data_IF_045384460292
#
_entry.id   IF_045384460292
#
_cell.length_a   1.000
_cell.length_b   1.000
_cell.length_c   1.000
_cell.angle_alpha   90.00
_cell.angle_beta   90.00
_cell.angle_gamma   90.00
#
_symmetry.space_group_name_H-M   'P 1'
#
loop_
_entity.id
_entity.type
_entity.pdbx_description
1 polymer ?
#
# COMPACT_ATOMS: atom_id res chain seq x y z
N UNK A 1 10.98 -12.00 -3.97
CA UNK A 1 9.71 -11.62 -5.10
C UNK A 1 9.32 -11.99 -6.09
N UNK A 2 9.84 -13.20 -6.53
CA UNK A 2 9.21 -14.27 -7.41
C UNK A 2 8.38 -14.89 -6.35
N UNK A 3 8.85 -15.65 -5.58
CA UNK A 3 8.21 -16.92 -5.07
C UNK A 3 7.19 -16.03 -4.35
N UNK A 4 7.11 -14.64 -3.39
CA UNK A 4 6.01 -14.13 -3.39
C UNK A 4 4.98 -14.07 -4.65
N UNK A 5 5.23 -13.83 -5.46
CA UNK A 5 4.49 -13.51 -6.74
C UNK A 5 3.79 -14.30 -7.02
N UNK A 6 4.61 -15.84 -6.92
CA UNK A 6 3.95 -17.45 -7.63
C UNK A 6 2.92 -18.02 -6.38
N UNK A 7 3.17 -17.77 -5.24
CA UNK A 7 2.53 -18.23 -4.12
C UNK A 7 1.08 -17.67 -4.52
N UNK A 8 1.24 -15.90 -4.62
CA UNK A 8 -0.03 -14.94 -4.75
C UNK A 8 -1.03 -15.32 -5.73
N UNK A 9 0.08 -15.77 -6.87
CA UNK A 9 -0.96 -16.24 -8.35
C UNK A 9 -1.90 -17.58 -7.99
N UNK A 10 -0.95 -18.76 -7.26
CA UNK A 10 -1.81 -19.80 -6.31
C UNK A 10 -2.82 -19.42 -5.66
N UNK A 11 -3.26 -18.87 -4.98
CA UNK A 11 -3.72 -18.45 -4.05
C UNK A 11 -4.83 -17.49 -4.94
N UNK A 12 -5.03 -17.12 -6.00
CA UNK A 12 -5.74 -15.95 -6.92
C UNK A 12 -6.50 -17.70 -7.51
N UNK A 13 -5.99 -18.40 -8.13
CA UNK A 13 -6.66 -19.60 -8.98
C UNK A 13 -7.35 -20.54 -8.02
N UNK A 14 -7.40 -20.57 -6.59
CA UNK A 14 -8.38 -21.32 -5.90
C UNK A 14 -10.16 -20.81 -6.50
N UNK A 15 -10.27 -21.89 -6.08
CA UNK A 15 -12.12 -21.71 -6.12
C UNK A 15 -12.90 -20.85 -5.62
N UNK A 16 -13.53 -20.05 -5.60
CA UNK A 16 -14.14 -18.89 -4.59
C UNK A 16 -14.49 -19.33 -3.72
N UNK A 17 -15.03 -20.61 -3.30
CA UNK A 17 -15.54 -20.50 -1.94
C UNK A 17 -14.01 -20.75 -0.91
N UNK A 18 -12.99 -21.09 -1.78
CA UNK A 18 -11.47 -21.04 -0.63
C UNK A 18 -11.46 -19.94 -0.37
N UNK A 19 -11.07 -18.79 -1.53
CA UNK A 19 -10.56 -17.46 -1.43
C UNK A 19 -11.60 -16.81 -0.12
N UNK A 20 -12.80 -17.14 -0.12
CA UNK A 20 -13.46 -16.32 0.65
C UNK A 20 -13.37 -17.20 2.52
N UNK A 21 -12.83 -18.17 2.62
CA UNK A 21 -12.35 -18.77 3.87
C UNK A 21 -11.62 -17.39 5.23
N UNK A 22 -11.14 -16.42 3.69
CA UNK A 22 -10.18 -15.54 4.46
C UNK A 22 -10.86 -14.10 4.34
N UNK A 23 -12.30 -14.46 4.34
CA UNK A 23 -12.90 -12.63 3.49
C UNK A 23 -12.70 -11.75 4.71
N UNK A 24 -12.20 -10.58 3.97
CA UNK A 24 -12.85 -9.28 4.74
C UNK A 24 -13.41 -8.57 5.15
N UNK A 25 -14.05 -8.22 6.07
CA UNK A 25 -15.13 -8.05 7.38
C UNK A 25 -14.59 -6.85 8.16
N UNK A 26 -15.51 -6.42 8.82
CA UNK A 26 -15.32 -5.58 9.57
C UNK A 26 -14.51 -6.13 11.07
N UNK A 27 -15.34 -7.44 11.39
CA UNK A 27 -14.84 -8.04 12.38
C UNK A 27 -13.17 -8.56 12.41
N UNK A 28 -12.96 -8.61 10.91
CA UNK A 28 -11.18 -8.79 11.11
C UNK A 28 -9.99 -7.57 10.77
N UNK A 29 -10.89 -6.35 11.40
CA UNK A 29 -9.89 -5.16 11.19
C UNK A 29 -9.65 -5.08 9.82
N UNK A 30 -10.63 -5.06 9.07
CA UNK A 30 -10.14 -5.06 7.04
C UNK A 30 -8.88 -5.87 6.95
N UNK A 31 -9.02 -7.22 7.01
CA UNK A 31 -8.46 -7.94 7.02
C UNK A 31 -8.63 -8.89 6.22
N UNK A 32 -7.37 -9.52 5.22
CA UNK A 32 -8.34 -10.82 4.41
C UNK A 32 -8.45 -9.89 2.83
N UNK A 33 -9.02 -11.35 2.34
CA UNK A 33 -9.63 -11.64 0.56
C UNK A 33 -10.54 -10.72 0.63
N UNK A 34 -10.56 -9.50 -0.87
CA UNK A 34 -11.47 -8.77 -1.00
C UNK A 34 -11.52 -9.57 -2.42
N UNK A 35 -13.60 -9.32 -2.96
CA UNK A 35 -13.24 -10.09 -4.36
C UNK A 35 -13.23 -8.33 -5.90
N UNK A 36 -12.96 -8.76 -6.53
CA UNK A 36 -13.66 -7.61 -7.80
C UNK A 36 -14.76 -6.88 -7.13
N UNK A 37 -14.02 -5.65 -7.24
CA UNK A 37 -15.22 -4.50 -7.27
C UNK A 37 -16.01 -3.80 -5.96
N UNK A 38 -15.27 -4.53 -4.63
CA UNK A 38 -15.30 -4.28 -3.21
C UNK A 38 -14.24 -3.25 -3.25
N UNK A 39 -13.33 -3.05 -3.72
CA UNK A 39 -12.68 -1.91 -3.37
C UNK A 39 -13.43 -0.71 -4.30
N UNK A 40 -13.26 0.51 -3.69
CA UNK A 40 -13.62 1.74 -4.60
C UNK A 40 -12.54 2.56 -4.35
N UNK A 41 -12.05 3.15 -5.63
CA UNK A 41 -11.48 4.55 -5.57
C UNK A 41 -11.75 5.53 -6.58
N UNK A 42 -11.88 6.68 -5.58
CA UNK A 42 -12.88 8.14 -6.05
C UNK A 42 -14.24 7.52 -6.26
N UNK A 43 -15.03 6.55 -5.67
CA UNK A 43 -16.53 6.28 -5.88
C UNK A 43 -16.63 5.38 -7.23
N UNK A 44 -15.42 4.89 -7.98
CA UNK A 44 -15.11 3.78 -8.87
C UNK A 44 -14.84 2.20 -8.35
N UNK A 45 -15.65 1.24 -8.35
CA UNK A 45 -15.04 -0.19 -7.93
C UNK A 45 -13.47 -0.28 -9.25
N UNK A 46 -12.59 -0.71 -8.42
CA UNK A 46 -11.90 -1.11 -8.78
C UNK A 46 -11.80 -2.77 -9.56
N UNK A 47 -11.18 -2.84 -10.50
CA UNK A 47 -11.12 -4.24 -11.21
C UNK A 47 -9.93 -5.21 -10.87
N UNK A 48 -10.38 -5.38 -9.19
CA UNK A 48 -8.71 -6.12 -8.54
C UNK A 48 -9.56 -7.28 -7.85
N UNK A 49 -8.88 -8.18 -7.89
CA UNK A 49 -9.44 -8.91 -6.09
C UNK A 49 -7.93 -8.60 -4.84
N UNK A 50 -8.21 -8.85 -3.84
CA UNK A 50 -6.68 -8.62 -3.25
C UNK A 50 -7.00 -9.01 -1.85
N UNK A 51 -6.06 -9.55 -1.20
CA UNK A 51 -5.61 -9.64 -0.04
C UNK A 51 -5.15 -8.44 1.11
N UNK A 52 -5.30 -8.20 1.66
CA UNK A 52 -5.16 -7.10 2.85
C UNK A 52 -4.75 -7.60 4.54
N UNK A 53 -3.28 -7.32 4.18
CA UNK A 53 -2.37 -7.81 5.55
C UNK A 53 -1.79 -6.28 6.07
N UNK A 54 -2.30 -5.91 7.64
CA UNK A 54 -2.08 -5.25 8.32
C UNK A 54 -0.92 -5.52 9.30
N UNK A 55 0.16 -4.48 10.06
CA UNK A 55 0.54 -4.39 11.45
C UNK A 55 -0.74 -5.08 12.40
N UNK A 56 -0.54 -6.59 13.05
CA UNK A 56 -1.29 -6.72 14.12
C UNK A 56 -1.57 -5.63 14.72
N UNK A 57 -3.02 -4.94 15.51
CA UNK A 57 -2.84 -4.57 16.46
C UNK A 57 -4.16 -5.12 17.91
N UNK A 58 -3.04 -5.35 18.76
CA UNK A 58 -3.57 -5.86 19.71
C UNK A 58 -4.38 -5.00 20.68
N UNK A 59 -5.66 -5.82 21.17
CA UNK A 59 -7.03 -4.79 21.80
C UNK A 59 -7.05 -3.90 23.12
N UNK A 60 -7.05 -2.72 22.41
CA UNK A 60 -6.94 -1.30 23.57
C UNK A 60 -5.24 -0.65 23.35
N UNK A 61 -4.56 -0.97 22.35
CA UNK A 61 -3.35 -0.45 22.03
C UNK A 61 -3.17 1.05 21.65
N UNK A 62 -4.17 1.48 21.26
CA UNK A 62 -4.05 2.91 20.73
C UNK A 62 -5.98 3.36 21.25
N UNK A 63 -6.30 2.44 22.08
CA UNK A 63 -7.69 2.66 22.67
C UNK A 63 -9.02 3.09 21.51
N UNK A 64 -9.75 3.45 21.61
CA UNK A 64 -10.84 3.78 20.20
C UNK A 64 -10.26 4.39 18.92
N UNK A 65 -9.14 5.05 18.80
CA UNK A 65 -8.64 5.14 17.60
C UNK A 65 -8.48 3.89 16.82
N UNK A 66 -7.73 2.83 17.19
CA UNK A 66 -7.67 1.92 16.42
C UNK A 66 -8.64 0.62 16.68
N UNK A 67 -9.88 0.93 17.57
CA UNK A 67 -11.03 -0.16 17.62
C UNK A 67 -11.55 -0.77 16.31
N UNK A 68 -11.38 -0.24 15.50
CA UNK A 68 -11.65 -0.78 14.11
C UNK A 68 -11.03 -2.02 13.18
N UNK A 69 -9.64 -1.56 13.28
CA UNK A 69 -8.72 -2.03 13.09
C UNK A 69 -7.92 -3.60 13.97
N UNK A 70 -8.56 -3.47 15.37
CA UNK A 70 -7.61 -4.47 15.59
C UNK A 70 -7.70 -5.86 15.65
N UNK A 71 -7.05 -6.98 16.13
CA UNK A 71 -6.95 -7.45 15.41
C UNK A 71 -5.28 -8.26 14.75
N UNK A 72 -5.30 -9.62 14.22
CA UNK A 72 -4.40 -10.48 13.51
C UNK A 72 -4.75 -10.06 11.56
N UNK A 73 -3.88 -11.01 11.19
CA UNK A 73 -4.15 -10.88 9.94
C UNK A 73 -4.90 -12.74 9.56
N UNK A 74 -5.32 -12.48 8.33
CA UNK A 74 -6.38 -13.64 7.83
C UNK A 74 -5.74 -14.28 6.62
N UNK A 75 -4.69 -15.12 7.10
CA UNK A 75 -3.42 -15.94 6.42
C UNK A 75 -4.45 -17.36 5.43
N UNK A 76 -4.12 -17.47 4.08
CA UNK A 76 -4.19 -18.51 3.74
C UNK A 76 -3.74 -19.85 4.18
N UNK A 77 -4.12 -20.79 3.97
CA UNK A 77 -3.81 -21.97 4.64
C UNK A 77 -3.25 -22.46 3.02
N UNK A 78 -2.90 -22.34 2.45
CA UNK A 78 -3.10 -22.35 0.15
C UNK A 78 -2.30 -21.42 0.05
N UNK A 79 -1.03 -22.13 -0.66
CA UNK A 79 0.08 -22.73 -0.45
C UNK A 79 0.64 -22.60 0.87
N UNK A 80 1.07 -23.90 1.41
CA UNK A 80 1.28 -24.09 2.69
C UNK A 80 2.67 -23.27 3.21
N UNK A 81 3.10 -22.85 2.54
CA UNK A 81 4.51 -21.90 2.91
C UNK A 81 4.07 -20.59 2.52
N UNK A 82 3.09 -20.53 2.54
CA UNK A 82 2.07 -18.36 2.60
C UNK A 82 2.68 -17.94 3.75
N UNK A 83 2.28 -18.29 4.73
CA UNK A 83 1.97 -17.22 5.74
C UNK A 83 3.96 -16.71 6.20
N UNK A 84 4.58 -18.01 6.68
CA UNK A 84 5.76 -17.99 6.71
C UNK A 84 6.67 -17.16 5.73
N UNK A 85 6.22 -17.29 4.64
CA UNK A 85 6.91 -16.32 3.15
C UNK A 85 6.68 -15.08 3.50
N UNK A 86 5.28 -14.61 3.97
CA UNK A 86 5.62 -13.06 3.90
C UNK A 86 5.67 -12.96 4.92
N UNK A 87 5.56 -13.28 5.98
CA UNK A 87 6.48 -12.92 7.25
C UNK A 87 7.86 -12.57 6.87
N UNK A 88 8.07 -13.29 6.29
CA UNK A 88 9.82 -12.75 6.26
C UNK A 88 10.05 -12.49 4.98
N UNK A 89 9.05 -11.72 4.22
CA UNK A 89 9.17 -10.78 3.41
C UNK A 89 8.86 -9.71 3.50
N UNK A 90 7.59 -9.47 4.82
CA UNK A 90 7.49 -8.39 5.19
C UNK A 90 8.49 -7.57 6.29
N UNK A 91 9.12 -8.74 6.81
CA UNK A 91 10.59 -8.61 7.82
C UNK A 91 11.69 -7.64 6.73
N UNK A 92 11.92 -8.43 5.78
CA UNK A 92 12.59 -7.70 5.06
C UNK A 92 12.19 -6.75 4.26
N UNK A 93 11.31 -6.64 4.20
CA UNK A 93 11.14 -5.07 3.02
C UNK A 93 10.84 -3.43 4.64
N UNK A 94 10.62 -4.04 5.73
CA UNK A 94 10.62 -3.27 6.45
C UNK A 94 12.00 -2.79 6.86
N UNK A 95 13.35 -3.77 7.10
CA UNK A 95 14.27 -2.94 7.34
C UNK A 95 15.27 -2.39 5.81
N UNK A 96 14.73 -2.77 4.55
CA UNK A 96 14.90 -2.16 3.45
C UNK A 96 14.39 -0.50 3.42
N UNK A 97 13.39 -1.16 3.88
CA UNK A 97 12.23 0.66 3.61
C UNK A 97 12.52 1.15 4.72
N UNK A 98 13.33 1.01 5.82
CA UNK A 98 14.37 1.89 6.75
C UNK A 98 15.52 2.20 6.56
N UNK A 99 15.98 1.68 5.35
CA UNK A 99 17.39 2.01 4.88
C UNK A 99 17.32 3.39 4.04
N UNK A 100 16.02 2.71 3.18
CA UNK A 100 15.82 3.93 2.33
C UNK A 100 15.51 5.07 3.21
N UNK A 101 14.37 5.19 3.80
CA UNK A 101 14.09 6.59 4.82
C UNK A 101 15.17 7.20 5.14
N UNK A 102 16.04 5.85 5.53
CA UNK A 102 17.58 7.20 6.21
C UNK A 102 18.19 7.86 5.19
N UNK A 103 17.92 7.35 3.62
CA UNK A 103 18.54 7.69 2.67
C UNK A 103 17.73 8.95 2.18
N UNK A 104 16.33 9.14 2.50
CA UNK A 104 15.59 10.33 2.02
C UNK A 104 15.77 10.85 3.19
N UNK A 105 15.88 10.84 4.29
CA UNK A 105 16.98 11.95 5.55
C UNK A 105 17.98 12.67 5.18
N UNK A 106 18.90 11.58 4.32
CA UNK A 106 20.82 12.45 4.81
C UNK A 106 19.86 13.36 3.33
N UNK A 107 19.36 13.17 1.87
CA UNK A 107 18.99 13.71 1.27
C UNK A 107 18.43 15.06 1.21
N UNK A 108 17.07 15.22 2.36
CA UNK A 108 16.59 16.10 2.68
C UNK A 108 17.44 17.36 3.58
N UNK A 109 18.49 16.53 3.79
CA UNK A 109 19.77 17.55 5.30
C UNK A 109 19.83 17.13 6.23
N UNK A 110 18.83 16.29 6.64
CA UNK A 110 18.27 16.13 8.11
C UNK A 110 19.10 14.78 9.02
N UNK A 111 19.37 14.61 10.28
CA UNK A 111 20.00 13.54 10.90
C UNK A 111 19.83 11.87 10.04
N UNK A 112 20.80 10.61 10.23
CA UNK A 112 19.96 9.71 9.44
C UNK A 112 18.93 9.48 10.28
N UNK A 113 18.44 9.23 10.82
CA UNK A 113 17.68 8.95 12.39
C UNK A 113 16.47 9.78 12.17
N UNK A 114 16.10 10.53 11.40
CA UNK A 114 14.97 11.55 11.32
C UNK A 114 13.79 10.76 11.68
N UNK A 115 13.51 10.04 10.72
CA UNK A 115 12.41 9.13 10.44
C UNK A 115 12.16 7.99 11.91
N UNK A 116 13.30 7.80 12.50
CA UNK A 116 13.18 6.67 13.88
C UNK A 116 11.98 7.64 15.02
N UNK A 117 12.14 6.36 16.13
CA UNK A 117 11.55 7.16 17.48
C UNK A 117 9.92 7.11 17.32
N UNK A 118 9.35 8.42 17.42
CA UNK A 118 8.00 8.41 17.41
C UNK A 118 7.40 9.01 15.91
N UNK A 119 8.35 9.06 14.87
CA UNK A 119 7.63 9.19 13.49
C UNK A 119 7.28 7.58 12.88
N UNK A 120 8.21 7.06 12.70
CA UNK A 120 8.38 5.57 12.56
C UNK A 120 9.51 4.74 12.47
N UNK A 121 10.07 5.14 14.04
CA UNK A 121 10.57 3.96 14.95
C UNK A 121 9.80 2.80 15.03
N UNK A 122 8.66 2.54 14.73
CA UNK A 122 7.78 1.45 15.38
C UNK A 122 6.77 1.59 13.71
N UNK A 123 7.28 1.86 12.66
CA UNK A 123 6.12 2.03 11.57
C UNK A 123 5.23 0.67 11.51
N UNK A 124 3.90 1.83 11.52
CA UNK A 124 3.05 0.42 10.68
C UNK A 124 3.15 0.02 9.23
N UNK A 125 2.63 -0.86 8.90
CA UNK A 125 2.83 -1.69 7.30
C UNK A 125 1.86 -1.83 7.01
N UNK A 126 1.32 -2.47 5.61
CA UNK A 126 0.60 -2.51 5.40
C UNK A 126 1.46 -3.55 3.64
N UNK A 127 0.35 -4.40 3.53
CA UNK A 127 0.76 -5.12 2.88
C UNK A 127 -0.50 -6.10 1.67
N UNK A 128 -0.25 -5.59 0.62
CA UNK A 128 -1.71 -5.93 -0.55
C UNK A 128 -1.25 -6.46 -1.81
N UNK A 129 -1.26 -7.72 -1.94
CA UNK A 129 -1.18 -8.74 -2.58
C UNK A 129 -2.23 -8.45 -3.32
N UNK A 130 -2.55 -8.42 -4.84
CA UNK A 130 -3.22 -7.91 -5.72
C UNK A 130 -3.33 -8.93 -6.99
N UNK A 131 -4.44 -9.29 -7.21
CA UNK A 131 -4.92 -9.92 -8.27
C UNK A 131 -5.84 -9.49 -9.46
N UNK A 132 -5.67 -8.71 -10.39
CA UNK A 132 -6.00 -8.68 -11.98
C UNK A 132 -6.15 -9.60 -12.67
N UNK A 133 -7.58 -9.77 -12.73
CA UNK A 133 -8.04 -10.82 -13.98
C UNK A 133 -7.90 -10.15 -15.11
N UNK A 134 -8.70 -11.10 -16.25
CA UNK A 134 -8.13 -10.80 -17.83
C UNK A 134 -9.54 -10.41 -17.46
N UNK A 135 -9.70 -9.31 -18.27
CA UNK A 135 -10.96 -8.64 -18.86
C UNK A 135 -11.80 -9.20 -19.36
N UNK A 136 -12.03 -10.81 -20.04
CA UNK A 136 -12.86 -11.55 -20.49
C UNK A 136 -13.66 -12.61 -19.38
N UNK A 137 -12.32 -12.61 -18.28
CA UNK A 137 -13.53 -12.98 -17.19
C UNK A 137 -14.55 -11.93 -15.88
N UNK A 138 -14.55 -11.25 -16.69
CA UNK A 138 -15.81 -10.04 -15.82
C UNK A 138 -17.13 -9.58 -17.15
N UNK A 139 -18.35 -9.40 -16.87
CA UNK A 139 -19.19 -9.25 -17.71
C UNK A 139 -19.03 -8.23 -17.87
N UNK A 140 -19.38 -7.70 -19.47
CA UNK A 140 -18.99 -6.64 -20.53
C UNK A 140 -19.40 -5.19 -19.90
N UNK A 141 -20.61 -5.38 -18.87
CA UNK A 141 -21.22 -3.90 -18.68
C UNK A 141 -20.51 -3.80 -17.17
N UNK A 142 -19.51 -4.31 -16.40
CA UNK A 142 -18.54 -3.77 -15.50
C UNK A 142 -16.72 -4.05 -16.05
N UNK A 143 -16.70 -3.85 -17.64
CA UNK A 143 -15.33 -3.83 -18.02
C UNK A 143 -14.89 -2.56 -17.87
N UNK A 144 -13.89 -2.73 -17.47
CA UNK A 144 -12.95 -1.11 -17.39
C UNK A 144 -11.71 -1.73 -17.17
N UNK A 145 -10.74 -1.36 -18.44
CA UNK A 145 -9.34 -1.36 -18.59
C UNK A 145 -8.72 -0.61 -17.15
N UNK A 146 -9.28 0.29 -16.30
CA UNK A 146 -9.06 0.86 -14.96
C UNK A 146 -8.69 -0.50 -14.19
N UNK A 147 -7.67 -1.34 -13.76
CA UNK A 147 -7.64 -1.89 -12.71
C UNK A 147 -7.34 -1.52 -11.31
N UNK A 148 -6.68 -0.26 -10.90
CA UNK A 148 -6.83 0.84 -10.16
C UNK A 148 -6.82 2.17 -10.45
N UNK A 149 -7.89 2.99 -10.07
CA UNK A 149 -7.97 4.12 -10.52
C UNK A 149 -6.74 5.21 -10.05
N UNK A 150 -7.05 6.33 -10.29
CA UNK A 150 -6.11 7.50 -9.94
C UNK A 150 -5.90 7.96 -8.68
N UNK A 151 -4.62 7.92 -7.96
CA UNK A 151 -4.85 8.04 -6.61
C UNK A 151 -2.96 8.41 -5.92
N UNK A 152 -2.96 8.52 -4.97
CA UNK A 152 -1.80 8.86 -3.90
C UNK A 152 -1.49 8.07 -2.84
N UNK A 153 -0.55 7.22 -2.38
CA UNK A 153 -0.51 6.37 -1.30
C UNK A 153 -0.67 7.30 -0.16
N UNK A 154 -1.15 6.82 1.06
CA UNK A 154 -1.46 7.26 2.49
C UNK A 154 0.43 7.88 3.17
N UNK A 155 1.04 7.29 3.72
CA UNK A 155 1.88 6.85 4.45
C UNK A 155 3.24 7.31 3.60
N UNK A 156 4.66 6.79 4.12
CA UNK A 156 5.64 7.42 3.79
C UNK A 156 6.49 6.33 2.36
N UNK A 157 6.22 5.39 2.70
CA UNK A 157 7.29 5.03 1.58
C UNK A 157 6.30 3.49 0.73
N UNK A 158 6.43 3.54 -0.52
CA UNK A 158 5.55 2.20 -1.32
C UNK A 158 6.49 1.51 -1.60
N UNK A 159 6.55 0.20 -1.91
CA UNK A 159 7.14 -0.60 -2.70
C UNK A 159 6.68 -1.72 -3.24
N UNK A 160 6.80 -1.84 -4.90
CA UNK A 160 5.44 -2.35 -5.80
C UNK A 160 6.80 -3.28 -6.12
N UNK A 161 6.23 -4.79 -6.04
CA UNK A 161 6.71 -5.93 -6.64
C UNK A 161 5.97 -6.05 -7.88
N UNK A 162 6.26 -5.78 -8.81
CA UNK A 162 5.03 -5.93 -10.46
C UNK A 162 5.49 -7.36 -10.87
N UNK A 163 4.43 -7.63 -11.67
CA UNK A 163 4.62 -9.01 -12.40
C UNK A 163 5.93 -8.67 -13.64
N UNK A 164 6.86 -9.53 -13.96
CA UNK A 164 7.89 -9.28 -15.02
C UNK A 164 8.19 -9.09 -16.10
N UNK A 165 6.36 -8.95 -16.98
CA UNK A 165 6.49 -8.63 -18.08
C UNK A 165 5.37 -8.53 -18.33
N UNK A 166 4.24 -8.01 -17.48
CA UNK A 166 2.99 -7.21 -17.96
C UNK A 166 3.07 -5.79 -17.23
N UNK A 167 3.41 -5.03 -18.14
CA UNK A 167 3.42 -3.75 -17.97
C UNK A 167 1.91 -2.64 -17.76
N UNK A 168 1.62 -2.81 -16.57
CA UNK A 168 -0.18 -1.92 -16.26
C UNK A 168 0.28 -1.02 -15.18
N UNK A 169 1.17 -0.78 -14.66
CA UNK A 169 1.19 0.10 -13.93
C UNK A 169 1.96 1.53 -14.14
N UNK A 170 0.61 2.80 -14.17
CA UNK A 170 1.54 3.99 -14.97
C UNK A 170 1.51 4.99 -13.30
N UNK A 171 2.51 6.36 -13.80
CA UNK A 171 2.58 6.89 -13.25
C UNK A 171 2.80 8.21 -13.56
N UNK A 172 2.32 9.58 -13.12
CA UNK A 172 1.51 10.90 -13.78
C UNK A 172 3.56 11.36 -13.54
N UNK A 173 4.26 12.07 -14.31
CA UNK A 173 5.46 13.11 -14.19
C UNK A 173 5.14 13.99 -14.07
N UNK A 174 6.16 14.46 -13.89
CA UNK A 174 6.05 16.50 -13.35
C UNK A 174 5.71 16.89 -14.90
N UNK A 175 5.69 16.60 -15.94
CA UNK A 175 5.01 17.53 -16.91
C UNK A 175 3.33 17.13 -17.04
N UNK A 176 2.93 16.49 -16.21
CA UNK A 176 1.61 15.65 -15.86
C UNK A 176 1.07 14.88 -17.15
N UNK A 177 2.58 13.94 -17.27
CA UNK A 177 1.91 12.97 -18.40
C UNK A 177 2.13 11.87 -17.76
N UNK A 178 1.04 10.69 -18.44
CA UNK A 178 1.37 9.11 -17.56
C UNK A 178 2.20 8.24 -18.51
N UNK A 179 3.17 7.73 -18.00
CA UNK A 179 4.23 7.14 -18.40
C UNK A 179 4.26 5.68 -17.59
N UNK A 180 4.79 4.69 -18.10
CA UNK A 180 4.67 3.58 -17.94
C UNK A 180 6.21 3.51 -16.78
N UNK A 181 5.79 2.54 -15.67
CA UNK A 181 6.39 1.78 -14.83
C UNK A 181 6.61 0.71 -15.27
N UNK A 182 7.39 0.65 -16.15
CA UNK A 182 8.13 -0.86 -17.01
C UNK A 182 8.57 -1.67 -16.20
N UNK A 183 8.44 -2.84 -15.79
CA UNK A 183 8.62 -3.79 -14.67
C UNK A 183 10.20 -4.23 -15.26
N UNK A 184 11.33 -4.14 -14.28
CA UNK A 184 12.39 -4.55 -14.59
C UNK A 184 12.60 -5.79 -13.35
N UNK A 185 12.86 -6.81 -14.10
CA UNK A 185 13.08 -8.06 -13.16
C UNK A 185 14.30 -8.20 -11.75
N UNK A 186 14.21 -8.34 -11.07
CA UNK A 186 14.63 -8.08 -9.48
C UNK A 186 15.12 -7.12 -9.00
N UNK A 187 13.37 -6.30 -9.31
CA UNK A 187 13.64 -4.60 -8.62
C UNK A 187 12.20 -4.32 -7.95
N UNK A 188 12.20 -3.40 -7.15
CA UNK A 188 10.81 -2.85 -6.72
C UNK A 188 10.42 -1.45 -7.55
N UNK A 189 9.81 -1.18 -7.52
CA UNK A 189 8.99 0.17 -8.24
C UNK A 189 8.59 0.74 -6.75
N UNK A 190 9.47 1.96 -6.52
CA UNK A 190 9.15 2.74 -4.94
C UNK A 190 9.31 4.11 -5.42
N UNK A 191 7.66 4.38 -4.90
CA UNK A 191 6.60 5.77 -4.48
C UNK A 191 6.90 6.07 -3.41
N UNK A 192 6.30 7.44 -2.96
CA UNK A 192 6.27 7.70 -1.84
C UNK A 192 4.52 8.42 -1.64
N UNK A 193 4.31 8.64 -0.56
CA UNK A 193 2.78 9.27 0.30
C UNK A 193 2.71 10.29 0.53
N UNK A 194 1.75 10.39 1.34
CA UNK A 194 1.01 11.79 1.59
C UNK A 194 1.86 12.29 2.88
N UNK A 195 2.43 11.21 4.10
CA UNK A 195 3.02 11.87 4.68
C UNK A 195 4.30 12.15 4.48
N UNK A 196 5.08 11.47 3.99
CA UNK A 196 6.28 12.05 3.58
C UNK A 196 6.13 13.63 3.13
N UNK A 197 4.76 13.89 2.56
CA UNK A 197 4.63 15.22 1.34
C UNK A 197 4.83 16.25 2.77
N UNK A 198 3.61 15.53 3.95
CA UNK A 198 3.70 16.46 4.97
C UNK A 198 5.15 16.72 5.76
N UNK A 199 5.36 15.73 6.29
CA UNK A 199 6.80 15.99 6.94
C UNK A 199 7.67 17.26 6.34
N UNK A 200 8.13 16.66 4.69
CA UNK A 200 8.98 17.63 4.02
C UNK A 200 8.31 18.95 3.71
N UNK A 201 7.53 19.29 4.42
CA UNK A 201 6.86 20.28 3.80
C UNK A 201 6.52 20.56 2.46
N UNK A 202 6.42 19.73 1.82
CA UNK A 202 6.21 19.73 0.18
C UNK A 202 6.86 19.74 -0.65
N UNK A 203 8.43 19.44 0.08
CA UNK A 203 9.49 18.93 -1.11
C UNK A 203 9.68 18.25 -1.62
N UNK A 204 9.17 17.17 -1.13
CA UNK A 204 8.37 16.12 -1.83
C UNK A 204 7.28 15.70 -1.84
N UNK A 205 6.68 15.29 -3.19
CA UNK A 205 5.84 15.68 -3.79
C UNK A 205 4.98 13.91 -4.21
N UNK A 206 3.78 13.46 -3.34
CA UNK A 206 3.66 11.49 -3.61
C UNK A 206 2.85 11.84 -5.82
N UNK A 207 3.47 10.58 -5.94
CA UNK A 207 3.04 10.66 -7.49
C UNK A 207 1.91 9.88 -7.97
N UNK A 208 1.21 10.85 -8.59
CA UNK A 208 0.25 9.85 -8.75
C UNK A 208 -0.01 8.81 -9.67
N UNK A 209 -0.77 8.22 -9.50
CA UNK A 209 -0.61 6.79 -9.77
C UNK A 209 -1.33 5.94 -10.38
N UNK A 210 -1.73 5.06 -11.31
CA UNK A 210 -3.09 3.98 -11.75
C UNK A 210 -2.72 2.83 -12.42
N UNK A 211 -3.40 1.74 -12.71
CA UNK A 211 -3.09 0.63 -13.04
C UNK A 211 -4.15 0.72 -14.58
N UNK A 212 -3.77 0.17 -15.46
CA UNK A 212 -4.47 0.26 -16.76
C UNK A 212 -3.96 -1.24 -17.09
N UNK A 213 -4.55 -2.36 -17.40
CA UNK A 213 -4.67 -3.41 -16.98
C UNK A 213 -5.19 -3.94 -18.77
N UNK A 214 -5.00 -4.52 -19.46
CA UNK A 214 -5.10 -4.90 -20.50
C UNK A 214 -4.10 -6.12 -21.13
N UNK A 215 -3.79 -6.64 -20.30
CA UNK A 215 -3.07 -7.96 -20.40
C UNK A 215 -4.01 -9.25 -20.64
N UNK A 216 -3.69 -9.96 -21.68
CA UNK A 216 -4.93 -11.02 -22.08
C UNK A 216 -4.21 -12.15 -20.73
N UNK A 217 -3.56 -12.03 -19.90
CA UNK A 217 -2.89 -12.88 -18.74
C UNK A 217 -3.67 -12.25 -17.05
N UNK A 218 -3.80 -13.33 -16.49
CA UNK A 218 -4.44 -12.77 -15.20
C UNK A 218 -2.22 -11.94 -14.53
N UNK A 219 -3.43 -10.99 -14.02
CA UNK A 219 -1.20 -10.31 -13.69
C UNK A 219 -1.73 -10.14 -11.61
N UNK A 220 -0.46 -10.06 -11.62
CA UNK A 220 -0.16 -9.98 -9.80
C UNK A 220 0.94 -9.11 -9.65
N UNK A 221 0.76 -8.38 -8.52
CA UNK A 221 1.02 -7.47 -7.97
C UNK A 221 1.38 -7.30 -6.63
N UNK A 222 2.29 -7.44 -5.93
CA UNK A 222 2.39 -7.05 -4.75
C UNK A 222 2.55 -6.13 -3.80
N UNK A 223 1.78 -4.77 -3.07
CA UNK A 223 2.43 -3.74 -2.71
C UNK A 223 2.38 -3.22 -1.30
N UNK A 224 3.91 -3.23 -0.88
CA UNK A 224 4.26 -3.07 0.63
C UNK A 224 4.24 -1.59 1.50
N UNK A 225 3.69 -1.19 1.80
CA UNK A 225 3.36 0.28 2.48
C UNK A 225 4.29 0.39 4.05
N UNK A 226 5.30 1.17 4.31
CA UNK A 226 6.34 1.51 4.98
C UNK A 226 5.99 2.79 5.20
N UNK A 227 4.72 2.91 6.27
CA UNK A 227 3.93 4.11 7.29
C UNK A 227 4.38 4.80 8.50
N UNK A 228 4.25 5.74 8.62
CA UNK A 228 4.48 6.03 9.93
C UNK A 228 4.02 5.11 11.41
N UNK A 229 4.38 5.48 12.30
CA UNK A 229 3.84 4.87 13.68
C UNK A 229 2.32 5.12 13.54
N UNK A 230 1.85 4.01 13.91
CA UNK A 230 0.08 4.49 14.23
C UNK A 230 -0.29 5.15 14.52
N UNK A 231 -0.23 5.99 15.83
CA UNK A 231 -0.45 7.31 16.27
C UNK A 231 0.48 8.41 16.28
N UNK A 232 1.36 8.32 15.35
CA UNK A 232 2.36 9.61 14.71
C UNK A 232 1.43 10.65 14.74
N UNK A 233 2.08 11.64 15.03
CA UNK A 233 0.89 13.05 14.73
C UNK A 233 2.62 13.94 13.50
N UNK A 234 2.05 13.30 12.56
CA UNK A 234 3.18 14.15 11.34
C UNK A 234 2.85 15.43 10.70
N UNK A 235 4.09 16.42 11.14
CA UNK A 235 3.85 17.89 10.77
C UNK A 235 5.19 18.31 10.27
N UNK A 236 5.03 18.95 9.46
CA UNK A 236 6.51 19.76 8.55
C UNK A 236 7.66 19.96 9.45
N UNK A 237 8.40 19.27 9.38
CA UNK A 237 9.61 19.28 10.42
C UNK A 237 10.36 20.54 10.10
N UNK A 238 10.72 20.94 11.30
CA UNK A 238 11.71 22.71 11.23
C UNK A 238 12.31 22.89 10.11
N UNK A 239 13.28 22.05 9.79
CA UNK A 239 14.48 22.31 8.64
C UNK A 239 14.11 21.85 7.38
N UNK A 240 12.57 21.71 7.59
CA UNK A 240 11.99 21.36 6.06
C UNK A 240 11.39 22.87 6.02
N UNK A 241 10.73 23.42 7.44
CA UNK A 241 9.84 24.87 6.83
C UNK A 241 11.07 25.82 6.55
N UNK A 242 11.99 25.96 7.58
CA UNK A 242 13.18 27.03 7.18
C UNK A 242 13.75 26.77 5.17
N UNK A 243 14.02 25.75 4.65
CA UNK A 243 13.95 25.51 3.11
C UNK A 243 12.84 26.25 2.57
N UNK A 244 11.72 26.16 2.98
CA UNK A 244 10.66 26.49 2.27
C UNK A 244 10.02 27.86 2.77
N UNK A 245 10.38 28.38 3.23
CA UNK A 245 9.93 29.73 3.63
C UNK A 245 9.56 30.20 4.69
N UNK A 246 10.49 29.39 6.17
CA UNK A 246 10.00 29.15 7.64
C UNK A 246 8.58 29.01 7.88
N UNK A 247 7.49 28.62 7.29
CA UNK A 247 6.18 28.63 6.89
C UNK A 247 5.75 27.07 7.01
N UNK A 248 4.85 26.70 8.24
CA UNK A 248 4.35 25.45 7.89
C UNK A 248 3.49 25.46 6.80
N UNK A 249 3.60 24.71 6.06
CA UNK A 249 2.34 24.91 4.43
C UNK A 249 1.16 23.30 4.65
N UNK A 250 1.55 22.20 5.56
CA UNK A 250 0.57 21.48 5.61
C UNK A 250 0.29 21.73 6.63
N UNK A 251 -1.26 21.21 7.86
CA UNK A 251 -1.20 20.67 8.86
C UNK A 251 -0.51 18.99 9.40
N UNK A 252 -0.63 19.42 11.01
CA UNK A 252 -0.39 18.21 11.42
C UNK A 252 -1.76 17.51 11.18
N UNK A 253 -1.09 15.74 11.05
CA UNK A 253 -1.95 14.37 10.39
C UNK A 253 -1.75 13.60 11.36
N UNK A 254 -2.44 13.03 12.25
CA UNK A 254 -2.54 11.42 12.57
C UNK A 254 -2.98 10.84 11.83
N UNK A 255 -1.72 9.96 11.62
CA UNK A 255 -1.63 8.70 10.77
C UNK A 255 -2.62 8.05 10.71
N UNK A 256 -3.13 7.18 12.56
CA UNK A 256 -4.08 6.23 12.27
C UNK A 256 -5.55 7.15 12.09
N UNK A 257 -5.92 7.78 12.64
CA UNK A 257 -7.06 8.49 12.45
C UNK A 257 -7.29 8.69 10.52
N UNK A 258 -5.92 9.08 9.62
CA UNK A 258 -6.26 9.11 8.41
C UNK A 258 -6.63 7.48 7.38
N UNK A 259 -5.89 6.52 8.41
CA UNK A 259 -5.83 5.45 7.63
C UNK A 259 -7.22 4.39 8.34
N UNK A 260 -7.93 4.83 9.36
CA UNK A 260 -8.94 4.15 10.11
C UNK A 260 -10.17 5.17 8.65
N UNK A 261 -10.46 6.13 8.65
CA UNK A 261 -11.19 6.78 7.86
C UNK A 261 -11.21 6.46 6.40
N UNK A 262 -10.00 6.15 5.76
CA UNK A 262 -9.70 5.60 4.44
C UNK A 262 -10.49 3.76 4.54
N UNK A 263 -10.08 3.11 5.51
CA UNK A 263 -10.50 2.09 5.68
C UNK A 263 -11.90 1.79 5.61
N UNK A 264 -12.70 2.83 6.65
CA UNK A 264 -13.73 3.10 6.30
C UNK A 264 -14.50 2.93 5.26
N UNK A 265 -14.04 4.13 4.55
CA UNK A 265 -14.74 4.62 3.17
C UNK A 265 -14.32 3.74 1.75
N UNK A 266 -13.10 2.93 1.66
CA UNK A 266 -12.69 2.50 0.67
C UNK A 266 -13.22 1.57 0.03
N UNK A 267 -14.13 0.51 1.06
CA UNK A 267 -14.67 -0.81 0.84
C UNK A 267 -16.26 -0.97 1.31
N UNK A 268 -16.39 -1.56 0.07
CA UNK A 268 -17.88 -2.19 0.24
C UNK A 268 -18.24 -3.56 0.30
N UNK A 269 -18.70 -3.37 1.23
CA UNK A 269 -18.61 -4.73 2.21
C UNK A 269 -20.33 -5.62 1.91
#
# INVERSE_FOLDING_TARGET
MTEVRDVTRKFFQLPREEKLKIKMTPQSGYRGYQRVGENVTKGKPDMHEAIDCYTPIEPGRYGDLAKPMEGSNLWPDYPSNFNALLENYISLLRDLSRKIMRGIALALGAPLDAFEGGVAGDAFWVLRLIGYPVSDDIPQEERTDIGCGAHTDYGLLTLVNQDDEICALEVRNQSGEWIYAKPVPGTFVCNIGDMLKVWSNGIYQPTLHRVVNNSPRYRVSVAFFYESNFDAAVEPVEFCREKTGGVAKYEKVVYGEHLVQKVLTNFVM
#
